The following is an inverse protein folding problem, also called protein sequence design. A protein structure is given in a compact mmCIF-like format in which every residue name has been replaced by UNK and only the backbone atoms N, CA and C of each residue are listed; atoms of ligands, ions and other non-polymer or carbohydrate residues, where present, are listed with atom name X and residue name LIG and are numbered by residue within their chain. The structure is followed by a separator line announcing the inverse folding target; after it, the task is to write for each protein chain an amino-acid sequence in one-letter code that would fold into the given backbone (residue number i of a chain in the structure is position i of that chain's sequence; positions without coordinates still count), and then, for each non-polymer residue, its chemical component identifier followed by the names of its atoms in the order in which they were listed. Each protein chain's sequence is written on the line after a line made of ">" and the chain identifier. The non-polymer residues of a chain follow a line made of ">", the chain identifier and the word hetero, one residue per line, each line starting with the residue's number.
data_IF_499329572064
#
_entry.id   IF_499329572064
#
_cell.length_a   1.000
_cell.length_b   1.000
_cell.length_c   1.000
_cell.angle_alpha   90.00
_cell.angle_beta   90.00
_cell.angle_gamma   90.00
#
_symmetry.space_group_name_H-M   'P 1'
#
loop_
_entity.id
_entity.type
_entity.pdbx_description
1 polymer ?
#
# COMPACT_ATOMS: atom_id res chain seq x y z
N UNK A 1 21.69 -7.15 10.48
CA UNK A 1 21.67 -5.76 10.62
C UNK A 1 20.50 -5.05 11.48
N UNK A 2 21.33 -4.50 12.40
CA UNK A 2 19.89 -3.93 12.49
C UNK A 2 19.32 -2.78 12.04
N UNK A 3 17.87 -2.72 11.84
CA UNK A 3 17.21 -1.81 11.22
C UNK A 3 17.52 -0.12 11.17
N UNK A 4 17.92 0.35 10.34
CA UNK A 4 18.07 1.89 11.42
C UNK A 4 16.74 1.87 11.21
N UNK A 5 16.54 3.18 12.41
CA UNK A 5 15.11 3.36 12.14
C UNK A 5 14.55 4.55 11.10
N UNK A 6 13.74 3.72 10.50
CA UNK A 6 12.91 4.25 8.82
C UNK A 6 12.78 5.22 9.88
N UNK A 7 13.26 6.13 8.61
CA UNK A 7 12.50 7.94 8.99
C UNK A 7 11.49 7.47 8.31
N UNK A 8 10.49 8.53 9.23
CA UNK A 8 9.03 8.84 8.90
C UNK A 8 8.93 8.64 7.29
N UNK A 9 9.89 9.48 6.43
CA UNK A 9 9.89 10.00 5.16
C UNK A 9 10.51 8.49 4.42
N UNK A 10 10.39 7.71 4.71
CA UNK A 10 10.88 6.67 3.82
C UNK A 10 10.20 5.69 3.62
N UNK A 11 9.91 4.85 2.17
CA UNK A 11 9.06 4.31 2.04
C UNK A 11 9.74 2.44 2.91
N UNK A 12 8.14 1.85 3.28
CA UNK A 12 8.66 0.63 3.59
C UNK A 12 7.39 -0.57 3.16
N UNK A 13 7.59 -1.67 3.96
CA UNK A 13 6.52 -2.51 3.51
C UNK A 13 6.93 -3.27 4.75
N UNK A 14 5.11 -3.72 5.68
CA UNK A 14 5.20 -4.34 6.60
C UNK A 14 3.75 -5.44 6.36
N UNK A 15 4.37 -6.67 6.13
CA UNK A 15 3.06 -8.04 6.30
C UNK A 15 3.06 -8.45 7.52
N UNK A 16 1.72 -8.21 7.81
CA UNK A 16 1.20 -8.57 9.31
C UNK A 16 -0.24 -9.56 9.22
N UNK A 17 -0.29 -10.19 9.92
CA UNK A 17 -1.85 -11.02 10.55
C UNK A 17 -2.43 -11.05 8.79
N UNK A 18 -1.98 -11.40 7.64
CA UNK A 18 -3.05 -11.47 6.25
C UNK A 18 -2.62 -9.99 6.02
N UNK A 19 -2.10 -8.99 5.94
CA UNK A 19 -2.64 -7.62 5.17
C UNK A 19 -0.80 -7.32 5.46
N UNK A 20 -0.91 -6.46 4.31
CA UNK A 20 0.73 -5.92 3.95
C UNK A 20 0.47 -4.18 3.69
N UNK A 21 0.69 -3.80 4.14
CA UNK A 21 0.99 -2.74 4.27
C UNK A 21 2.31 -1.20 3.95
N UNK A 22 1.75 -0.97 2.74
CA UNK A 22 3.06 -0.45 2.08
C UNK A 22 3.17 1.23 2.31
N UNK A 23 4.14 1.59 3.30
CA UNK A 23 4.41 2.87 3.49
C UNK A 23 4.85 4.09 2.69
N UNK A 24 4.53 4.83 2.55
CA UNK A 24 5.29 6.05 0.78
C UNK A 24 5.58 7.27 2.15
N UNK A 25 6.88 7.52 1.36
CA UNK A 25 7.69 8.57 1.51
C UNK A 25 6.70 10.43 1.27
N UNK A 26 7.08 11.10 2.23
CA UNK A 26 6.06 11.93 1.74
C UNK A 26 5.99 12.66 0.25
N UNK A 27 4.93 13.12 0.00
CA UNK A 27 5.13 13.25 -1.69
C UNK A 27 5.07 12.31 -2.72
N UNK A 28 5.55 11.60 -1.99
CA UNK A 28 6.08 10.38 -3.15
C UNK A 28 5.23 8.74 -3.26
N UNK A 29 5.06 8.27 -4.42
CA UNK A 29 4.16 7.09 -4.92
C UNK A 29 4.90 6.11 -4.75
N UNK A 30 6.54 6.03 -4.70
CA UNK A 30 7.34 4.77 -5.43
C UNK A 30 7.21 3.90 -4.14
N UNK A 31 6.58 2.90 -4.61
CA UNK A 31 6.81 1.51 -3.70
C UNK A 31 8.69 0.80 -3.53
N UNK A 32 8.59 0.44 -1.88
CA UNK A 32 9.91 0.30 -1.03
C UNK A 32 10.50 -1.00 -1.88
N UNK A 33 11.67 -0.86 -2.08
CA UNK A 33 12.70 -1.50 -2.57
C UNK A 33 12.35 -2.94 -1.38
N UNK A 34 12.88 -4.06 -2.30
CA UNK A 34 12.72 -5.45 -1.88
C UNK A 34 11.03 -5.86 -1.44
N UNK A 35 10.22 -5.02 -1.63
CA UNK A 35 8.85 -5.33 -1.48
C UNK A 35 8.49 -6.68 -1.60
N UNK A 36 9.07 -7.19 -2.64
CA UNK A 36 8.44 -8.55 -3.31
C UNK A 36 8.76 -9.85 -2.70
N UNK A 37 9.60 -9.56 -1.79
CA UNK A 37 10.41 -10.97 -0.62
C UNK A 37 9.72 -10.63 0.64
N UNK A 38 8.92 -9.58 0.75
CA UNK A 38 8.18 -9.06 1.88
C UNK A 38 7.03 -10.03 2.21
N UNK A 39 6.29 -9.28 1.19
CA UNK A 39 4.82 -9.94 0.50
C UNK A 39 4.83 -11.20 -0.40
N UNK A 40 5.34 -11.32 -0.34
CA UNK A 40 5.76 -12.78 -1.74
C UNK A 40 4.61 -13.63 -1.74
N UNK A 41 4.32 -13.99 0.35
CA UNK A 41 2.73 -14.76 0.25
C UNK A 41 1.75 -14.03 -0.41
N UNK A 42 1.59 -12.87 -0.73
CA UNK A 42 0.35 -11.81 -1.26
C UNK A 42 0.52 -12.50 -2.71
N UNK A 43 1.80 -11.73 -3.53
CA UNK A 43 2.02 -12.23 -4.89
C UNK A 43 1.74 -13.70 -4.75
N UNK A 44 1.73 -14.53 -4.11
CA UNK A 44 1.58 -15.88 -4.41
C UNK A 44 -0.05 -16.04 -4.66
N UNK A 45 -0.39 -15.87 -3.58
CA UNK A 45 -2.20 -15.38 -3.26
C UNK A 45 -2.98 -15.03 -4.29
N UNK A 46 -2.09 -13.86 -5.45
CA UNK A 46 -2.72 -13.53 -6.46
C UNK A 46 -2.81 -14.01 -7.82
N UNK A 47 -1.16 -14.50 -7.50
CA UNK A 47 -0.90 -15.41 -9.15
C UNK A 47 -2.16 -17.21 -9.15
N UNK A 48 -2.51 -17.00 -7.32
CA UNK A 48 -3.14 -18.77 -7.80
C UNK A 48 -4.84 -18.36 -7.89
N UNK A 49 -5.05 -16.84 -8.02
CA UNK A 49 -6.41 -16.92 -8.54
C UNK A 49 -7.22 -16.06 -7.83
N UNK A 50 -6.51 -15.93 -6.27
CA UNK A 50 -6.97 -14.79 -5.32
C UNK A 50 -7.32 -13.64 -5.44
N UNK A 51 -8.31 -12.67 -4.83
CA UNK A 51 -8.41 -11.60 -5.23
C UNK A 51 -7.62 -10.75 -3.92
N UNK A 52 -6.59 -9.77 -4.54
CA UNK A 52 -5.93 -8.44 -3.87
C UNK A 52 -6.66 -7.40 -3.74
N UNK A 53 -7.24 -6.97 -2.41
CA UNK A 53 -7.86 -6.08 -2.04
C UNK A 53 -6.90 -4.86 -1.70
N UNK A 54 -6.83 -3.07 -2.80
CA UNK A 54 -6.10 -2.82 -2.65
C UNK A 54 -6.14 -1.44 -2.16
N UNK A 55 -6.20 -0.57 -0.84
CA UNK A 55 -7.41 0.48 -0.30
C UNK A 55 -5.68 1.63 -0.06
N UNK A 56 -6.34 2.62 -0.38
CA UNK A 56 -4.84 3.32 -0.30
C UNK A 56 -6.01 4.69 1.04
N UNK A 57 -5.22 5.29 1.41
CA UNK A 57 -5.74 5.92 2.78
C UNK A 57 -4.80 6.82 2.42
N UNK A 58 -5.60 8.44 2.71
CA UNK A 58 -5.10 10.05 3.02
C UNK A 58 -5.00 10.33 4.10
N UNK A 59 -4.13 11.08 4.27
CA UNK A 59 -4.38 11.90 5.29
C UNK A 59 -5.09 12.89 5.21
N UNK A 60 -5.22 13.24 6.65
CA UNK A 60 -6.30 13.87 7.10
C UNK A 60 -6.06 15.80 6.89
N UNK A 61 -4.41 16.01 7.01
CA UNK A 61 -3.80 17.48 6.97
C UNK A 61 -3.90 17.88 5.79
N UNK A 62 -3.53 19.07 5.67
CA UNK A 62 -3.71 19.84 4.61
C UNK A 62 -4.81 19.87 3.36
N UNK A 63 -4.01 20.11 1.86
CA UNK A 63 -5.36 20.11 0.68
C UNK A 63 -5.91 18.53 0.76
N UNK A 64 -7.25 18.38 1.01
CA UNK A 64 -8.23 17.25 0.97
C UNK A 64 -7.92 16.27 -0.36
N UNK A 65 -8.19 16.93 -1.15
CA UNK A 65 -7.90 16.64 -2.53
C UNK A 65 -6.79 16.02 -3.07
N UNK A 66 -5.85 16.57 -2.51
CA UNK A 66 -4.24 16.60 -3.50
C UNK A 66 -3.76 15.27 -2.39
N UNK A 67 -4.33 15.40 -1.30
CA UNK A 67 -4.16 13.93 -0.43
C UNK A 67 -5.03 12.59 -0.99
N UNK A 68 -6.03 12.50 -1.24
CA UNK A 68 -7.19 11.81 -1.93
C UNK A 68 -6.18 11.45 -3.36
N UNK A 69 -5.95 12.50 -3.82
CA UNK A 69 -5.48 12.12 -5.75
C UNK A 69 -4.40 11.27 -4.94
N UNK A 70 -3.50 11.24 -4.44
CA UNK A 70 -2.11 10.94 -3.93
C UNK A 70 -2.57 9.37 -3.37
N UNK A 71 -3.29 9.38 -2.74
CA UNK A 71 -3.75 7.97 -1.91
C UNK A 71 -3.69 7.12 -3.15
N UNK A 72 -5.06 7.20 -4.41
CA UNK A 72 -5.30 6.90 -5.28
C UNK A 72 -3.74 6.42 -6.56
N UNK A 73 -3.05 6.97 -6.36
CA UNK A 73 -1.98 7.09 -7.13
C UNK A 73 -1.06 6.23 -6.47
N UNK A 74 -0.78 6.20 -5.00
CA UNK A 74 -0.32 4.95 -4.47
C UNK A 74 -0.99 4.05 -4.40
N UNK A 75 -1.99 3.82 -4.42
CA UNK A 75 -2.65 2.25 -4.86
C UNK A 75 -2.74 2.16 -6.34
N UNK A 76 -2.73 2.71 -7.01
CA UNK A 76 -2.29 2.82 -8.50
C UNK A 76 -0.88 2.20 -8.67
N UNK A 77 0.20 2.47 -8.14
CA UNK A 77 1.37 2.03 -8.23
C UNK A 77 1.59 0.70 -7.29
N UNK A 78 0.68 0.60 -6.30
CA UNK A 78 0.72 -0.66 -5.86
C UNK A 78 0.02 -1.84 -6.61
N UNK A 79 -1.19 -1.77 -7.20
CA UNK A 79 -1.62 -2.47 -8.09
C UNK A 79 -0.47 -2.55 -9.19
N UNK A 80 0.28 -2.42 -9.94
CA UNK A 80 1.16 -1.88 -10.73
C UNK A 80 2.45 -3.09 -10.40
N UNK A 81 2.59 -2.60 -9.04
CA UNK A 81 3.54 -3.92 -8.29
C UNK A 81 3.21 -5.11 -8.49
N UNK A 82 1.87 -5.45 -8.34
CA UNK A 82 1.80 -7.25 -8.09
C UNK A 82 1.64 -7.39 -9.52
N UNK A 83 1.20 -6.37 -10.40
CA UNK A 83 0.98 -6.61 -11.68
C UNK A 83 2.63 -7.59 -12.76
N UNK A 84 3.16 -6.26 -12.05
CA UNK A 84 4.72 -6.79 -12.80
C UNK A 84 5.44 -8.07 -11.51
N UNK A 85 4.60 -8.22 -10.60
CA UNK A 85 5.30 -9.62 -10.52
C UNK A 85 4.59 -11.09 -10.68
N UNK A 86 3.63 -10.49 -11.68
CA UNK A 86 2.38 -11.41 -12.62
C UNK A 86 1.18 -11.75 -12.06
N UNK A 87 0.97 -10.84 -11.11
CA UNK A 87 -0.27 -11.20 -10.67
C UNK A 87 -1.44 -10.67 -12.15
N UNK A 88 -2.48 -11.67 -12.06
CA UNK A 88 -3.44 -10.99 -13.41
C UNK A 88 -4.24 -9.76 -12.91
N UNK A 89 -4.63 -8.57 -13.47
CA UNK A 89 -4.87 -7.08 -13.19
C UNK A 89 -6.32 -7.70 -12.55
N UNK A 90 -7.08 -8.76 -13.40
CA UNK A 90 -8.62 -8.75 -13.09
C UNK A 90 -8.33 -9.55 -11.79
N UNK A 91 -7.45 -9.86 -10.73
CA UNK A 91 -7.48 -10.43 -9.42
C UNK A 91 -6.79 -9.19 -8.56
N UNK A 92 -6.84 -7.87 -8.85
CA UNK A 92 -6.69 -7.12 -8.41
C UNK A 92 -8.09 -6.09 -8.31
N UNK A 93 -8.29 -5.49 -6.82
CA UNK A 93 -9.58 -4.43 -7.18
C UNK A 93 -8.83 -3.50 -6.38
N UNK A 94 -9.31 -2.13 -6.86
CA UNK A 94 -9.11 -1.23 -6.00
C UNK A 94 -10.22 -0.45 -5.23
N UNK A 95 -9.88 -0.25 -3.91
CA UNK A 95 -11.26 -0.35 -2.93
C UNK A 95 -11.21 0.93 -2.04
N UNK A 96 -12.04 1.80 -1.64
CA UNK A 96 -12.02 3.04 -1.24
C UNK A 96 -11.89 2.12 0.26
N UNK A 97 -11.00 2.82 0.99
CA UNK A 97 -11.70 2.61 2.54
C UNK A 97 -12.62 2.65 2.80
N UNK A 98 -13.25 2.00 4.18
CA UNK A 98 -14.64 2.64 4.73
C UNK A 98 -14.32 3.56 5.28
N UNK A 99 -13.65 4.28 6.16
CA UNK A 99 -13.17 5.02 6.70
C UNK A 99 -11.60 5.06 6.40
N UNK A 100 -11.36 6.37 6.47
CA UNK A 100 -10.28 7.56 6.12
C UNK A 100 -9.84 8.30 8.05
N UNK A 101 -10.41 8.12 8.55
CA UNK A 101 -10.51 8.81 9.53
C UNK A 101 -9.74 8.26 10.29
N UNK A 102 -8.70 6.84 10.41
CA UNK A 102 -7.78 6.48 11.02
C UNK A 102 -6.47 6.95 11.10
N UNK A 103 -6.55 8.17 10.36
CA UNK A 103 -5.20 8.72 10.24
C UNK A 103 -5.27 10.03 10.75
N UNK A 104 -4.43 10.30 11.68
CA UNK A 104 -4.52 11.67 12.40
C UNK A 104 -3.11 12.63 12.03
N UNK A 105 -3.48 13.30 11.48
CA UNK A 105 -2.44 14.50 11.13
C UNK A 105 -1.27 14.31 10.08
N UNK A 106 -0.26 14.41 9.97
CA UNK A 106 0.47 13.84 8.47
C UNK A 106 1.31 12.95 9.41
N UNK A 107 0.52 12.47 9.59
CA UNK A 107 1.24 10.86 10.35
C UNK A 107 1.51 9.99 8.86
N UNK A 108 2.63 9.12 9.21
CA UNK A 108 3.11 8.00 8.11
C UNK A 108 1.88 6.67 8.20
N UNK A 109 0.77 6.92 8.77
CA UNK A 109 -0.38 6.19 8.78
C UNK A 109 -0.95 6.63 7.40
N UNK A 110 -1.11 7.80 7.25
CA UNK A 110 -1.76 8.50 6.06
C UNK A 110 -1.15 8.49 4.87
N UNK A 111 0.26 7.74 4.61
CA UNK A 111 0.67 7.54 3.42
C UNK A 111 1.14 5.83 3.15
N UNK A 112 -0.41 5.40 3.10
CA UNK A 112 -0.46 3.73 3.60
C UNK A 112 -1.00 3.39 2.42
N UNK A 113 -0.98 2.06 1.71
CA UNK A 113 -1.64 1.32 1.14
C UNK A 113 -1.69 0.23 1.96
N UNK A 114 -3.38 -0.10 2.09
CA UNK A 114 -2.79 -1.73 2.61
C UNK A 114 -3.44 -3.11 1.51
N UNK A 115 -2.74 -3.65 1.54
CA UNK A 115 -2.98 -4.67 0.47
C UNK A 115 -4.08 -6.44 1.21
N UNK A 116 -4.99 -6.90 0.71
CA UNK A 116 -5.50 -7.91 2.11
C UNK A 116 -6.06 -8.80 0.81
N UNK A 117 -5.64 -10.15 0.94
CA UNK A 117 -6.39 -11.31 0.55
C UNK A 117 -7.60 -11.50 0.32
N UNK A 118 -8.28 -11.74 -0.73
CA UNK A 118 -10.28 -12.22 -0.29
C UNK A 118 -9.98 -13.49 -1.40
N UNK A 119 -10.61 -14.35 -0.78
CA UNK A 119 -10.68 -15.74 -1.23
C UNK A 119 -11.13 -17.10 -0.13
#
# INVERSE_FOLDING_TARGET
>A
SAPAPVAADNARVVYENGVATFFFATGKNDVAEGAQTIVADVINAGKDGKKLVVSGFADSTGNAAANEELSKQRAQAVQAFFEAQGVNAANIELRKPESTTGAVGNDVEGRRVEVKVEG
#
